data_IF_672238711733
#
_entry.id   IF_672238711733
#
_cell.length_a   1.000
_cell.length_b   1.000
_cell.length_c   1.000
_cell.angle_alpha   90.00
_cell.angle_beta   90.00
_cell.angle_gamma   90.00
#
_symmetry.space_group_name_H-M   'P 1'
#
loop_
_entity.id
_entity.type
_entity.pdbx_description
1 polymer ?
#
# COMPACT_ATOMS: atom_id res chain seq x y z
N UNK A 1 -43.39 -4.10 -3.14
CA UNK A 1 -42.40 -3.03 -3.54
C UNK A 1 -41.59 -3.71 -3.54
N UNK A 2 -41.05 -5.07 -3.94
CA UNK A 2 -40.14 -5.77 -3.96
C UNK A 2 -38.63 -6.18 -4.75
N UNK A 3 -39.32 -6.00 -6.46
CA UNK A 3 -38.43 -6.46 -7.28
C UNK A 3 -36.71 -5.69 -7.29
N UNK A 4 -36.55 -4.60 -6.62
CA UNK A 4 -35.30 -3.70 -6.69
C UNK A 4 -34.47 -4.35 -5.85
N UNK A 5 -35.28 -5.03 -4.92
CA UNK A 5 -34.14 -5.83 -3.62
C UNK A 5 -33.39 -7.12 -4.50
N UNK A 6 -34.09 -8.23 -5.09
CA UNK A 6 -33.22 -9.05 -5.49
C UNK A 6 -32.56 -9.21 -6.68
N UNK A 7 -32.60 -7.79 -7.22
CA UNK A 7 -31.91 -7.67 -8.56
C UNK A 7 -30.24 -7.28 -8.17
N UNK A 8 -30.38 -6.69 -7.15
CA UNK A 8 -28.64 -6.26 -5.91
C UNK A 8 -28.06 -7.51 -5.75
N UNK A 9 -29.17 -8.11 -4.89
CA UNK A 9 -28.39 -9.43 -4.64
C UNK A 9 -27.80 -10.79 -5.64
N UNK A 10 -28.54 -10.48 -6.89
CA UNK A 10 -28.40 -11.62 -7.52
C UNK A 10 -26.75 -11.01 -8.84
N UNK A 11 -26.70 -9.54 -8.57
CA UNK A 11 -25.80 -9.03 -9.27
C UNK A 11 -24.34 -8.68 -8.25
N UNK A 12 -24.94 -8.91 -7.05
CA UNK A 12 -23.74 -8.72 -6.14
C UNK A 12 -23.13 -10.10 -5.80
N UNK A 13 -23.91 -11.28 -6.23
CA UNK A 13 -23.62 -12.33 -5.91
C UNK A 13 -22.37 -13.38 -7.01
N UNK A 14 -23.29 -12.68 -8.26
CA UNK A 14 -22.64 -13.18 -9.64
C UNK A 14 -21.15 -12.18 -10.07
N UNK A 15 -21.17 -11.16 -8.91
CA UNK A 15 -20.15 -10.50 -9.02
C UNK A 15 -18.80 -11.18 -8.14
N UNK A 16 -19.24 -11.74 -7.19
CA UNK A 16 -18.55 -12.64 -6.07
C UNK A 16 -18.27 -13.43 -6.68
N UNK A 17 -18.95 -14.41 -7.41
CA UNK A 17 -18.65 -15.42 -8.27
C UNK A 17 -17.49 -15.62 -8.82
N UNK A 18 -17.48 -14.35 -9.93
CA UNK A 18 -17.31 -13.97 -10.74
C UNK A 18 -15.55 -13.73 -10.27
N UNK A 19 -15.50 -12.99 -9.70
CA UNK A 19 -14.33 -12.95 -8.50
C UNK A 19 -13.12 -13.87 -8.27
N UNK A 20 -14.41 -14.51 -7.21
CA UNK A 20 -14.20 -16.26 -6.82
C UNK A 20 -13.68 -16.99 -7.80
N UNK A 21 -14.05 -17.03 -9.16
CA UNK A 21 -13.48 -18.19 -9.77
C UNK A 21 -12.47 -17.51 -10.63
N UNK A 22 -12.35 -15.98 -11.03
CA UNK A 22 -10.81 -15.59 -11.15
C UNK A 22 -9.94 -15.72 -10.82
N UNK A 23 -9.33 -15.14 -9.04
CA UNK A 23 -9.00 -15.53 -7.94
C UNK A 23 -8.77 -17.26 -8.06
N UNK A 24 -9.70 -18.05 -8.25
CA UNK A 24 -9.31 -19.51 -7.91
C UNK A 24 -8.51 -19.91 -9.40
N UNK A 25 -8.85 -19.49 -10.60
CA UNK A 25 -8.16 -19.79 -11.51
C UNK A 25 -6.46 -19.26 -11.78
N UNK A 26 -6.36 -18.09 -10.83
CA UNK A 26 -5.25 -17.35 -11.14
C UNK A 26 -4.30 -18.05 -9.54
N UNK A 27 -4.87 -18.41 -8.82
CA UNK A 27 -4.51 -19.29 -7.89
C UNK A 27 -3.66 -20.69 -8.39
N UNK A 28 -4.92 -21.23 -9.21
CA UNK A 28 -4.78 -22.81 -9.43
C UNK A 28 -3.57 -22.65 -10.59
N UNK A 29 -3.39 -21.50 -11.53
CA UNK A 29 -2.53 -21.07 -12.37
C UNK A 29 -0.29 -21.31 -11.65
N UNK A 30 -0.39 -20.79 -10.57
CA UNK A 30 0.32 -20.91 -9.46
C UNK A 30 0.07 -22.24 -8.69
N UNK A 31 1.59 -22.67 -8.77
CA UNK A 31 1.58 -24.15 -8.45
C UNK A 31 2.21 -23.58 -6.97
N UNK A 32 1.07 -23.29 -6.05
CA UNK A 32 1.11 -22.59 -4.78
C UNK A 32 1.48 -23.84 -3.53
N UNK A 33 2.69 -23.86 -3.20
CA UNK A 33 3.19 -23.99 -1.83
C UNK A 33 2.70 -23.39 -0.92
N UNK A 34 2.41 -24.03 0.38
CA UNK A 34 0.59 -23.37 1.39
C UNK A 34 1.90 -21.79 1.91
N UNK A 35 3.33 -21.57 1.95
CA UNK A 35 3.82 -20.71 2.29
C UNK A 35 3.64 -19.40 1.80
N UNK A 36 3.53 -19.63 -0.12
CA UNK A 36 3.10 -18.16 -0.58
C UNK A 36 1.77 -18.60 -0.32
N UNK A 37 0.53 -19.05 0.16
CA UNK A 37 -0.60 -18.32 0.22
C UNK A 37 -0.65 -17.48 1.43
N UNK A 38 -0.04 -17.96 2.27
CA UNK A 38 0.22 -17.12 3.45
C UNK A 38 1.10 -15.50 3.35
N UNK A 39 1.61 -15.41 2.45
CA UNK A 39 2.56 -14.49 1.93
C UNK A 39 1.58 -13.57 1.38
N UNK A 40 1.00 -14.37 0.50
CA UNK A 40 -0.35 -13.50 -0.85
C UNK A 40 -0.93 -13.19 0.56
N UNK A 41 -1.56 -13.69 1.42
CA UNK A 41 -2.94 -13.28 2.15
C UNK A 41 -2.23 -11.88 3.23
N UNK A 42 -0.96 -12.16 3.75
CA UNK A 42 -0.61 -11.20 4.56
C UNK A 42 -0.32 -9.88 4.00
N UNK A 43 0.49 -9.87 2.50
CA UNK A 43 0.56 -8.68 1.97
C UNK A 43 -1.15 -7.90 1.30
N UNK A 44 -1.86 -8.97 1.16
CA UNK A 44 -3.27 -8.31 1.02
C UNK A 44 -3.79 -7.94 2.40
N UNK A 45 -3.55 -8.60 3.37
CA UNK A 45 -4.13 -7.95 4.90
C UNK A 45 -3.42 -6.48 4.75
N UNK A 46 -2.12 -6.42 4.68
CA UNK A 46 -1.56 -5.07 4.83
C UNK A 46 -1.78 -4.24 4.18
N UNK A 47 -1.43 -4.65 2.91
CA UNK A 47 -2.41 -3.48 2.14
C UNK A 47 -4.18 -3.02 2.18
N UNK A 48 -4.98 -3.61 2.65
CA UNK A 48 -6.04 -3.28 3.05
C UNK A 48 -5.75 -2.56 4.25
N UNK A 49 -5.66 -3.08 5.50
CA UNK A 49 -5.27 -1.83 6.13
C UNK A 49 -4.44 -0.42 6.13
N UNK A 50 -3.44 -0.66 5.40
CA UNK A 50 -2.79 0.12 4.83
C UNK A 50 -3.64 1.15 4.05
N UNK A 51 -4.84 0.48 3.43
CA UNK A 51 -5.49 1.72 2.24
C UNK A 51 -6.89 2.31 3.61
N UNK A 52 -7.53 1.30 3.90
CA UNK A 52 -8.60 1.74 5.15
C UNK A 52 -7.84 2.35 6.00
N UNK A 53 -6.85 2.54 6.36
CA UNK A 53 -6.32 3.75 7.47
C UNK A 53 -5.69 5.00 6.99
N UNK A 54 -5.43 5.11 5.64
CA UNK A 54 -5.03 6.12 4.69
C UNK A 54 -6.56 6.91 4.81
N UNK A 55 -7.54 5.99 4.39
CA UNK A 55 -8.72 7.10 3.60
C UNK A 55 -8.87 7.75 5.18
N UNK A 56 -9.06 7.21 6.38
CA UNK A 56 -9.84 7.52 7.35
C UNK A 56 -8.54 8.49 8.35
N UNK A 57 -7.32 8.21 8.34
CA UNK A 57 -6.33 8.99 8.91
C UNK A 57 -5.83 9.85 7.89
N UNK A 58 -5.70 9.95 6.46
CA UNK A 58 -4.97 10.44 5.74
C UNK A 58 -4.69 12.17 6.17
N UNK A 59 -5.84 13.00 6.52
CA UNK A 59 -6.06 14.59 6.98
C UNK A 59 -5.05 14.57 8.27
N UNK A 60 -5.47 13.64 8.89
CA UNK A 60 -4.78 13.55 10.51
C UNK A 60 -3.20 13.38 10.27
N UNK A 61 -2.84 12.45 9.29
CA UNK A 61 -1.38 11.77 8.81
C UNK A 61 -0.66 13.12 8.29
N UNK A 62 -1.45 13.78 7.43
CA UNK A 62 -0.63 14.58 6.37
C UNK A 62 -1.01 16.08 7.34
N UNK A 63 -1.55 16.71 8.25
CA UNK A 63 -1.55 17.27 8.80
C UNK A 63 -0.59 17.58 10.26
N UNK A 64 -0.05 16.36 10.44
CA UNK A 64 0.39 16.01 11.49
C UNK A 64 1.91 15.84 10.98
N UNK A 65 2.49 15.41 9.86
CA UNK A 65 3.62 15.32 9.12
C UNK A 65 4.05 17.20 8.85
N UNK A 66 3.23 17.74 8.57
CA UNK A 66 3.07 18.98 7.66
C UNK A 66 3.56 19.80 8.89
N UNK A 67 2.86 19.94 10.15
CA UNK A 67 2.99 20.76 11.20
C UNK A 67 5.07 20.14 11.67
N UNK A 68 4.99 18.59 12.16
CA UNK A 68 6.26 18.43 12.54
C UNK A 68 7.59 19.28 11.27
N UNK A 69 7.01 19.11 10.27
CA UNK A 69 8.38 19.74 9.03
C UNK A 69 8.38 21.02 9.23
N UNK A 70 6.81 21.55 9.28
CA UNK A 70 7.16 23.13 9.32
C UNK A 70 7.98 23.60 11.39
N UNK A 71 8.02 22.57 12.14
CA UNK A 71 7.85 22.98 13.36
C UNK A 71 9.54 22.62 13.39
N UNK A 72 10.53 21.86 12.37
CA UNK A 72 11.89 21.67 12.47
C UNK A 72 12.52 22.25 11.60
N UNK A 73 11.78 23.11 10.87
CA UNK A 73 12.25 24.02 9.89
C UNK A 73 12.55 25.44 10.48
N UNK A 74 11.43 26.17 11.44
CA UNK A 74 11.28 26.89 12.19
C UNK A 74 12.57 26.73 13.75
N UNK A 75 12.60 25.79 13.88
CA UNK A 75 13.57 25.33 14.61
C UNK A 75 15.03 25.12 14.15
N UNK A 76 15.01 24.84 12.89
CA UNK A 76 16.58 24.91 12.18
C UNK A 76 16.92 26.44 12.12
N UNK A 77 15.82 27.83 11.29
CA UNK A 77 15.94 28.81 11.58
C UNK A 77 16.17 29.59 12.40
N UNK A 78 15.92 29.20 13.31
CA UNK A 78 15.68 29.75 14.66
C UNK A 78 17.29 29.94 15.27
N UNK A 79 17.79 28.90 14.66
CA UNK A 79 19.26 27.95 15.05
C UNK A 79 19.25 26.84 16.54
N UNK A 80 18.08 27.03 17.04
CA UNK A 80 18.46 26.03 18.32
C UNK A 80 18.35 24.54 17.76
N UNK A 81 18.55 24.10 16.68
CA UNK A 81 18.52 22.84 16.11
C UNK A 81 19.59 22.81 14.74
N UNK A 82 20.58 22.19 14.79
CA UNK A 82 21.41 21.86 13.17
C UNK A 82 20.88 20.99 12.80
N UNK A 83 20.20 20.81 11.83
CA UNK A 83 20.18 19.61 11.25
C UNK A 83 20.63 18.82 10.35
N UNK A 84 21.61 17.55 10.75
CA UNK A 84 22.74 17.32 9.85
C UNK A 84 22.11 15.87 8.56
N UNK A 85 22.07 16.72 7.63
CA UNK A 85 21.61 15.99 6.51
C UNK A 85 22.53 15.02 6.33
N UNK A 86 23.61 14.67 6.58
CA UNK A 86 24.34 13.41 6.89
C UNK A 86 24.14 12.43 6.89
N UNK A 87 23.50 12.49 8.55
CA UNK A 87 22.76 12.07 9.33
C UNK A 87 21.77 11.03 9.16
N UNK A 88 21.04 11.91 8.72
CA UNK A 88 19.22 11.74 8.19
C UNK A 88 19.68 10.74 6.78
N UNK A 89 20.42 11.05 6.05
CA UNK A 89 20.78 10.44 4.67
C UNK A 89 21.40 8.99 5.31
N UNK A 90 21.98 8.94 6.29
CA UNK A 90 22.92 7.38 6.79
C UNK A 90 21.75 6.70 7.35
N UNK A 91 20.28 7.07 8.12
CA UNK A 91 19.21 6.62 8.62
C UNK A 91 18.39 6.08 7.32
N UNK A 92 18.42 7.33 6.72
CA UNK A 92 17.18 6.64 5.18
C UNK A 92 17.77 5.14 4.40
N UNK A 93 18.93 5.27 4.42
CA UNK A 93 19.90 4.08 3.81
C UNK A 93 20.16 4.94 2.03
N UNK A 94 19.88 6.57 1.61
CA UNK A 94 20.04 6.72 0.67
C UNK A 94 21.79 7.28 0.77
N UNK A 95 22.22 7.08 0.05
CA UNK A 95 23.73 7.63 -0.48
C UNK A 95 23.72 8.90 -1.14
N UNK A 96 24.46 9.63 -1.15
CA UNK A 96 24.80 10.73 -1.57
C UNK A 96 24.64 10.95 -3.38
N UNK A 97 24.97 9.59 -3.80
CA UNK A 97 25.54 9.31 -5.03
C UNK A 97 24.33 8.21 -6.05
N UNK A 98 23.47 7.64 -4.83
CA UNK A 98 21.85 7.44 -5.43
C UNK A 98 21.14 8.30 -6.51
N UNK A 99 21.37 8.00 -7.54
CA UNK A 99 20.20 9.09 -8.40
C UNK A 99 18.93 8.27 -8.09
N UNK A 100 17.88 9.65 -8.34
CA UNK A 100 16.17 9.07 -7.83
C UNK A 100 16.00 7.61 -8.93
N UNK A 101 16.67 7.83 -9.83
CA UNK A 101 16.41 6.50 -11.18
C UNK A 101 16.91 5.64 -10.15
N UNK A 102 18.16 5.70 -9.98
CA UNK A 102 18.34 4.34 -9.18
C UNK A 102 17.33 3.95 -8.14
N UNK A 103 17.26 4.20 -7.25
CA UNK A 103 15.97 3.89 -6.35
C UNK A 103 14.53 3.07 -6.68
N UNK A 104 14.37 4.16 -7.89
CA UNK A 104 13.07 3.52 -8.55
C UNK A 104 13.71 2.57 -9.35
N UNK A 105 14.35 2.08 -10.11
CA UNK A 105 15.11 0.85 -10.64
C UNK A 105 15.09 -0.28 -9.44
N UNK A 106 15.31 -0.10 -8.32
CA UNK A 106 15.76 -1.11 -7.00
C UNK A 106 13.96 -1.36 -6.93
N UNK A 107 12.99 -0.70 -6.80
CA UNK A 107 11.93 -0.57 -6.23
C UNK A 107 11.43 -1.22 -7.63
N UNK A 108 11.29 -1.15 -8.63
CA UNK A 108 10.91 -1.72 -10.04
C UNK A 108 10.93 -3.07 -10.12
N UNK A 109 12.45 -3.69 -9.92
CA UNK A 109 12.90 -4.41 -10.07
C UNK A 109 12.17 -5.65 -9.13
N UNK A 110 12.22 -5.06 -8.11
CA UNK A 110 11.32 -5.49 -6.99
C UNK A 110 10.13 -5.93 -6.74
N UNK A 111 9.47 -4.90 -7.61
CA UNK A 111 8.23 -5.35 -8.14
C UNK A 111 7.77 -6.29 -9.13
N UNK A 112 8.37 -5.93 -10.22
CA UNK A 112 8.64 -6.96 -11.20
C UNK A 112 9.30 -8.72 -10.89
N UNK A 113 10.18 -8.99 -9.67
CA UNK A 113 10.41 -10.19 -9.00
C UNK A 113 9.31 -10.67 -8.08
N UNK A 114 8.38 -9.47 -7.85
CA UNK A 114 7.41 -10.13 -6.57
C UNK A 114 5.58 -9.56 -6.99
N UNK A 115 6.04 -9.68 -8.74
CA UNK A 115 4.85 -9.31 -9.22
C UNK A 115 3.45 -9.64 -8.32
N UNK A 116 3.20 -10.72 -7.56
CA UNK A 116 1.82 -11.75 -7.26
C UNK A 116 1.86 -11.31 -5.85
N UNK A 117 2.67 -11.16 -5.26
CA UNK A 117 2.48 -10.41 -4.03
C UNK A 117 2.06 -8.87 -3.77
N UNK A 118 2.72 -8.18 -5.06
CA UNK A 118 2.22 -6.69 -5.14
C UNK A 118 1.21 -6.51 -5.67
N UNK A 119 0.71 -7.41 -6.79
CA UNK A 119 -0.81 -7.02 -7.16
C UNK A 119 -1.89 -7.06 -5.93
N UNK A 120 -1.57 -8.33 -5.26
CA UNK A 120 -2.24 -8.65 -3.99
C UNK A 120 -2.37 -7.84 -3.35
N UNK A 121 -1.31 -7.26 -2.88
CA UNK A 121 -1.09 -6.09 -1.86
C UNK A 121 -1.99 -4.44 -2.38
N UNK A 122 -1.91 -4.53 -3.57
CA UNK A 122 -2.94 -3.47 -4.29
C UNK A 122 -4.20 -3.55 -4.38
N UNK A 123 -4.87 -4.64 -4.96
CA UNK A 123 -5.89 -5.16 -4.36
C UNK A 123 -6.46 -4.96 -2.98
N UNK A 124 -5.89 -5.19 -2.26
CA UNK A 124 -5.96 -5.03 -0.71
C UNK A 124 -6.50 -4.00 -0.54
N UNK A 125 -5.01 -2.43 -0.79
CA UNK A 125 -5.08 -1.43 -0.66
C UNK A 125 -6.42 -0.84 -1.53
N UNK A 126 -6.71 -1.27 -2.49
CA UNK A 126 -7.96 -0.90 -3.38
C UNK A 126 -9.34 -0.63 -2.62
N UNK A 127 -9.41 -2.05 -2.23
CA UNK A 127 -10.61 -2.52 -1.59
C UNK A 127 -10.19 -1.85 -0.17
N UNK A 128 -9.72 -1.79 0.88
CA UNK A 128 -9.15 -1.06 2.16
C UNK A 128 -9.64 0.20 1.70
N UNK A 129 -8.73 1.19 1.03
CA UNK A 129 -8.93 2.50 0.54
C UNK A 129 -10.80 3.02 0.53
N UNK A 130 -11.14 2.03 -0.66
CA UNK A 130 -12.64 1.89 -0.73
C UNK A 130 -14.04 1.93 0.48
N UNK A 131 -13.40 0.76 1.11
CA UNK A 131 -14.06 0.53 2.40
C UNK A 131 -13.80 1.57 3.76
N UNK A 132 -12.93 1.96 3.76
CA UNK A 132 -12.26 3.16 4.96
C UNK A 132 -13.25 4.45 4.40
#
# INVERSE_FOLDING_TARGET
>A
MDTKSSNIQESALGFFQKAKNAVIDWVNKLDLNSKKVIEILTFFAIGFSSGFLLKKYFKYVFISVLVVLLAVFLLENSGFIHVDWSKIRGFIGISSADTVDSVFNVIINWIKSNILLTISGALGFIIGYKVG
#
